data_IF_813346569270
#
_entry.id   IF_813346569270
#
_cell.length_a   1.000
_cell.length_b   1.000
_cell.length_c   1.000
_cell.angle_alpha   90.00
_cell.angle_beta   90.00
_cell.angle_gamma   90.00
#
_symmetry.space_group_name_H-M   'P 1'
#
loop_
_entity.id
_entity.type
_entity.pdbx_description
1 polymer ?
#
# COMPACT_ATOMS: atom_id res chain seq x y z
N UNK A 1 -5.24 -6.44 13.68
CA UNK A 1 -6.69 -5.62 13.46
C UNK A 1 -6.12 -3.96 13.46
N UNK A 2 -6.49 -3.11 12.38
CA UNK A 2 -6.35 -1.99 12.41
C UNK A 2 -6.69 -1.46 12.80
N UNK A 3 -6.18 -0.50 14.32
CA UNK A 3 -6.87 0.77 15.21
C UNK A 3 -7.43 1.70 14.57
N UNK A 4 -7.31 1.42 13.07
CA UNK A 4 -8.13 2.86 12.02
C UNK A 4 -9.24 1.95 11.34
N UNK A 5 -10.75 3.00 11.18
CA UNK A 5 -11.75 2.12 10.40
C UNK A 5 -10.98 2.08 8.97
N UNK A 6 -11.73 1.14 8.71
CA UNK A 6 -11.29 0.96 7.16
C UNK A 6 -12.51 1.05 6.19
N UNK A 7 -12.58 2.26 5.40
CA UNK A 7 -13.15 2.88 4.76
C UNK A 7 -14.33 1.88 3.92
N UNK A 8 -15.35 1.88 4.20
CA UNK A 8 -16.39 1.03 3.17
C UNK A 8 -16.61 2.01 1.96
N UNK A 9 -17.42 1.27 0.72
CA UNK A 9 -17.08 1.61 -0.43
C UNK A 9 -17.56 3.19 -0.83
N UNK A 10 -18.62 3.36 -0.28
CA UNK A 10 -19.71 4.61 0.18
C UNK A 10 -18.47 5.64 0.35
N UNK A 11 -17.60 5.42 1.01
CA UNK A 11 -16.90 6.20 1.54
C UNK A 11 -15.39 6.48 1.14
N UNK A 12 -15.45 5.59 -0.26
CA UNK A 12 -14.02 5.95 -0.89
C UNK A 12 -13.72 6.75 -1.88
N UNK A 13 -12.73 7.78 -2.51
CA UNK A 13 -12.51 8.11 -3.82
C UNK A 13 -13.00 7.18 -5.15
N UNK A 14 -13.56 7.82 -6.23
CA UNK A 14 -13.93 6.85 -7.26
C UNK A 14 -12.49 6.10 -7.59
N UNK A 15 -11.33 6.17 -7.69
CA UNK A 15 -10.19 5.77 -8.02
C UNK A 15 -9.87 4.89 -7.03
N UNK A 16 -9.70 5.03 -5.34
CA UNK A 16 -9.23 4.46 -4.00
C UNK A 16 -10.72 2.98 -4.47
N UNK A 17 -11.90 3.16 -4.80
CA UNK A 17 -13.13 2.36 -4.67
C UNK A 17 -12.61 1.27 -6.25
N UNK A 18 -12.38 1.51 -7.64
CA UNK A 18 -11.66 0.91 -8.22
C UNK A 18 -10.65 0.04 -8.20
N UNK A 19 -9.51 0.78 -7.26
CA UNK A 19 -8.58 -0.34 -6.93
C UNK A 19 -8.88 -1.23 -5.92
N UNK A 20 -9.62 -0.79 -4.84
CA UNK A 20 -10.61 -1.72 -4.06
C UNK A 20 -10.93 -3.13 -4.77
N UNK A 21 -11.53 -2.73 -5.61
CA UNK A 21 -12.57 -3.75 -6.99
C UNK A 21 -11.83 -4.50 -7.46
N UNK A 22 -10.58 -4.13 -7.72
CA UNK A 22 -9.82 -4.83 -8.44
C UNK A 22 -9.17 -5.74 -7.98
N UNK A 23 -8.71 -5.68 -6.51
CA UNK A 23 -8.25 -6.35 -5.40
C UNK A 23 -9.14 -7.17 -4.94
N UNK A 24 -10.31 -7.13 -4.59
CA UNK A 24 -11.27 -8.24 -4.16
C UNK A 24 -11.57 -9.48 -5.61
N UNK A 25 -11.87 -8.48 -6.65
CA UNK A 25 -11.82 -9.74 -7.73
C UNK A 25 -10.33 -10.61 -7.64
N UNK A 26 -9.47 -9.99 -7.78
CA UNK A 26 -8.53 -11.17 -7.52
C UNK A 26 -8.08 -11.85 -6.17
N UNK A 27 -8.89 -11.64 -5.01
CA UNK A 27 -9.26 -12.73 -3.90
C UNK A 27 -7.86 -12.11 -3.06
N UNK A 28 -7.31 -10.67 -3.34
CA UNK A 28 -6.16 -10.20 -2.65
C UNK A 28 -6.79 -9.35 -1.48
N UNK A 29 -6.36 -9.28 -0.02
CA UNK A 29 -6.64 -8.02 0.93
C UNK A 29 -6.70 -6.53 0.65
N UNK A 30 -7.61 -5.88 1.10
CA UNK A 30 -7.75 -4.89 0.91
C UNK A 30 -7.65 -3.55 2.12
N UNK A 31 -7.45 -4.50 2.89
CA UNK A 31 -6.91 -3.46 4.45
C UNK A 31 -6.34 -2.42 4.50
N UNK A 32 -5.21 -2.23 3.93
CA UNK A 32 -4.24 -1.41 3.49
C UNK A 32 -4.83 -0.52 2.51
N UNK A 33 -5.22 -0.55 1.56
CA UNK A 33 -5.77 0.54 0.66
C UNK A 33 -6.93 0.71 1.10
N UNK A 34 -7.85 0.27 1.77
CA UNK A 34 -9.19 1.20 2.92
C UNK A 34 -8.84 1.76 3.96
N UNK A 35 -7.14 1.38 4.38
CA UNK A 35 -6.90 2.11 5.53
C UNK A 35 -6.58 3.74 5.62
N UNK A 36 -5.22 3.41 4.35
CA UNK A 36 -4.45 4.49 3.71
C UNK A 36 -5.88 5.65 3.25
N UNK A 37 -6.85 4.96 2.79
CA UNK A 37 -7.81 6.02 2.22
C UNK A 37 -8.38 6.82 3.11
N UNK A 38 -7.93 7.03 5.04
CA UNK A 38 -8.29 7.86 5.40
C UNK A 38 -7.47 9.59 5.66
N UNK A 39 -6.18 9.13 4.81
CA UNK A 39 -5.37 10.36 4.34
C UNK A 39 -5.24 10.03 3.32
N UNK A 40 -5.68 10.12 2.12
CA UNK A 40 -5.51 10.38 0.69
C UNK A 40 -4.76 10.66 0.02
N UNK A 41 -4.38 12.51 0.43
CA UNK A 41 -3.45 13.38 0.21
C UNK A 41 -1.96 12.79 0.56
N UNK A 42 -1.73 12.17 1.74
CA UNK A 42 -0.79 12.04 2.75
C UNK A 42 0.26 11.10 1.67
N UNK A 43 -0.69 10.22 1.07
CA UNK A 43 -0.17 8.86 1.15
C UNK A 43 -0.10 8.86 -0.85
N UNK A 44 -0.96 10.12 -1.23
CA UNK A 44 -0.64 10.54 -2.52
C UNK A 44 0.87 10.64 -2.85
N UNK A 45 1.24 12.08 -1.89
CA UNK A 45 2.42 12.63 -1.70
C UNK A 45 3.49 11.18 -1.55
N UNK A 46 3.26 10.64 -0.64
CA UNK A 46 4.28 9.74 -0.15
C UNK A 46 4.74 8.67 -1.14
N UNK A 47 3.69 8.09 -1.74
CA UNK A 47 3.69 7.05 -3.04
C UNK A 47 4.19 7.60 -4.32
N UNK A 48 4.24 9.39 -4.52
CA UNK A 48 5.03 9.52 -5.82
C UNK A 48 6.43 9.65 -5.73
N UNK A 49 6.72 9.64 -4.62
CA UNK A 49 8.29 9.40 -4.30
C UNK A 49 8.64 7.99 -4.20
N UNK A 50 7.61 6.97 -3.17
CA UNK A 50 8.48 6.02 -2.39
C UNK A 50 8.34 5.03 -3.76
N UNK A 51 7.15 4.61 -4.86
CA UNK A 51 6.79 4.24 -5.88
C UNK A 51 8.16 3.93 -6.76
N UNK A 52 8.43 5.44 -7.41
CA UNK A 52 9.66 5.37 -7.92
C UNK A 52 11.04 4.79 -7.48
N UNK A 53 11.43 4.86 -6.46
CA UNK A 53 12.42 4.75 -5.36
C UNK A 53 12.35 2.57 -5.44
N UNK A 54 11.17 2.37 -5.73
CA UNK A 54 11.53 0.55 -5.97
C UNK A 54 11.66 -0.08 -7.49
N UNK A 55 11.49 0.85 -8.13
CA UNK A 55 11.23 0.76 -9.46
C UNK A 55 12.84 0.05 -10.30
N UNK A 56 13.83 0.00 -8.99
CA UNK A 56 14.98 -0.20 -9.50
C UNK A 56 15.97 0.53 -9.85
N UNK A 57 17.35 0.76 -10.15
CA UNK A 57 17.88 2.16 -10.38
C UNK A 57 19.41 1.42 -10.49
N UNK A 58 20.37 1.75 -9.40
CA UNK A 58 21.90 1.11 -9.76
C UNK A 58 21.44 -0.13 -8.87
N UNK A 59 20.60 -0.77 -8.33
CA UNK A 59 19.85 -1.73 -7.62
C UNK A 59 19.20 -2.44 -8.39
N UNK A 60 19.01 -3.91 -8.42
CA UNK A 60 17.65 -4.48 -8.81
C UNK A 60 16.11 -4.22 -7.84
N UNK A 61 14.81 -4.54 -8.65
CA UNK A 61 13.84 -4.33 -7.77
C UNK A 61 13.72 -5.62 -6.87
N UNK A 62 14.02 -6.80 -7.13
CA UNK A 62 14.28 -8.00 -6.82
C UNK A 62 14.96 -7.31 -5.08
N UNK A 63 16.15 -6.97 -5.46
CA UNK A 63 17.51 -7.04 -4.03
C UNK A 63 16.65 -5.78 -3.23
N UNK A 64 15.87 -4.70 -4.14
CA UNK A 64 15.24 -3.61 -3.17
C UNK A 64 13.84 -4.60 -2.33
N UNK A 65 13.33 -5.14 -2.81
CA UNK A 65 12.21 -5.68 -2.22
C UNK A 65 13.00 -6.93 -0.82
N UNK A 66 13.67 -7.30 -1.29
CA UNK A 66 14.49 -8.40 -0.32
C UNK A 66 15.51 -7.27 0.72
N UNK A 67 15.49 -6.25 0.56
CA UNK A 67 15.59 -5.21 1.58
C UNK A 67 14.93 -4.99 2.37
N UNK A 68 13.97 -4.49 1.79
CA UNK A 68 12.73 -4.05 2.36
C UNK A 68 11.95 -5.35 3.16
N UNK A 69 11.64 -6.10 2.59
CA UNK A 69 11.09 -7.47 3.27
C UNK A 69 12.18 -7.57 4.92
N UNK A 70 13.30 -7.44 4.96
CA UNK A 70 14.21 -8.00 5.81
C UNK A 70 14.04 -6.51 7.11
N UNK A 71 13.76 -5.59 6.38
CA UNK A 71 13.96 -4.00 7.30
C UNK A 71 12.57 -4.50 7.87
N UNK A 72 11.13 -4.90 7.26
CA UNK A 72 9.98 -4.82 8.17
C UNK A 72 10.03 -6.00 9.04
N UNK A 73 10.61 -6.84 8.59
CA UNK A 73 10.87 -8.21 9.67
C UNK A 73 11.41 -7.60 11.13
N UNK A 74 12.73 -7.12 10.67
CA UNK A 74 13.61 -6.32 11.80
C UNK A 74 12.73 -5.36 12.41
N UNK A 75 11.66 -4.55 12.15
CA UNK A 75 10.88 -3.72 12.64
C UNK A 75 8.92 -4.78 13.45
N UNK A 76 9.15 -5.90 13.07
CA UNK A 76 8.30 -6.64 13.47
C UNK A 76 6.86 -6.38 12.84
N UNK A 77 7.14 -5.66 11.44
CA UNK A 77 5.66 -5.39 10.59
C UNK A 77 5.51 -6.28 9.71
N UNK A 78 4.45 -6.93 10.04
CA UNK A 78 3.92 -8.10 9.16
C UNK A 78 3.57 -7.50 8.61
N UNK A 79 4.30 -7.97 6.98
CA UNK A 79 3.48 -7.40 5.34
C UNK A 79 2.64 -8.76 4.96
#
# INVERSE_FOLDING_TARGET
MPRIKLLEDAALPPETLAQVKALEAAGRDTALTRGLANAPTFFKNYFSFYLPARQGHSLDEALIELVRLKVARLNDCFT
#
